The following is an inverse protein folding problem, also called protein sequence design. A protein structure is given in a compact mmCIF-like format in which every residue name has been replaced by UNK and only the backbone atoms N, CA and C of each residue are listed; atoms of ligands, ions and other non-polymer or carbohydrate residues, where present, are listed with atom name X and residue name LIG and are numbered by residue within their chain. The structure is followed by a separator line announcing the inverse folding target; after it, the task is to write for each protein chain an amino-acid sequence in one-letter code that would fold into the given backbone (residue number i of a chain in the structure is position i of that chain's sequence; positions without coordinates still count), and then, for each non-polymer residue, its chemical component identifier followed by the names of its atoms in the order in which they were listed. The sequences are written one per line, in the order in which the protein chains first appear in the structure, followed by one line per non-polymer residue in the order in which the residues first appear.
data_IF_488322639610
#
_entry.id   IF_488322639610
#
_cell.length_a   1.000
_cell.length_b   1.000
_cell.length_c   1.000
_cell.angle_alpha   90.00
_cell.angle_beta   90.00
_cell.angle_gamma   90.00
#
_symmetry.space_group_name_H-M   'P 1'
#
loop_
_entity.id
_entity.type
_entity.pdbx_description
1 polymer ?
#
# COMPACT_ATOMS: atom_id res chain seq x y z
N UNK A 1 -74.15 39.28 -45.60
CA UNK A 1 -72.91 39.24 -46.11
C UNK A 1 -71.88 40.10 -45.70
N UNK A 2 -70.59 39.74 -44.32
CA UNK A 2 -69.98 40.59 -44.94
C UNK A 2 -68.36 39.80 -44.35
N UNK A 3 -67.50 40.06 -44.76
CA UNK A 3 -65.93 38.72 -44.61
C UNK A 3 -65.15 40.15 -44.09
N UNK A 4 -64.84 39.62 -43.27
CA UNK A 4 -63.21 39.66 -42.33
C UNK A 4 -62.41 39.39 -42.74
N UNK A 5 -61.66 39.92 -43.29
CA UNK A 5 -60.19 39.31 -43.91
C UNK A 5 -58.98 39.52 -41.91
N UNK A 6 -58.45 38.52 -41.37
CA UNK A 6 -57.40 38.37 -40.55
C UNK A 6 -56.39 38.99 -41.53
N UNK A 7 -55.29 39.40 -41.17
CA UNK A 7 -54.13 39.50 -41.68
C UNK A 7 -53.25 38.73 -41.05
N UNK A 8 -52.18 37.83 -41.36
CA UNK A 8 -51.33 37.85 -40.40
C UNK A 8 -50.08 38.72 -40.28
N UNK A 9 -49.30 38.83 -39.19
CA UNK A 9 -48.47 39.55 -38.34
C UNK A 9 -47.43 38.47 -38.68
N UNK A 10 -46.41 38.71 -39.40
CA UNK A 10 -45.09 37.81 -39.70
C UNK A 10 -44.33 38.39 -38.46
N UNK A 11 -44.19 38.01 -37.42
CA UNK A 11 -42.57 38.93 -36.77
C UNK A 11 -41.38 38.42 -37.15
N UNK A 12 -40.32 38.70 -38.02
CA UNK A 12 -38.78 38.58 -38.68
C UNK A 12 -38.40 37.80 -36.75
N UNK A 13 -38.09 36.99 -36.54
CA UNK A 13 -36.97 36.05 -35.62
C UNK A 13 -36.06 36.13 -35.83
N UNK A 14 -35.28 37.62 -35.97
CA UNK A 14 -34.06 37.81 -36.45
C UNK A 14 -33.29 38.71 -35.15
N UNK A 15 -32.71 37.81 -34.21
CA UNK A 15 -31.86 37.69 -33.67
C UNK A 15 -30.50 38.32 -33.89
N UNK A 16 -30.36 39.85 -32.83
CA UNK A 16 -29.68 40.62 -33.53
C UNK A 16 -28.16 39.79 -33.42
N UNK A 17 -27.30 39.78 -34.55
CA UNK A 17 -26.02 39.50 -33.87
C UNK A 17 -25.03 40.05 -32.99
N UNK A 18 -25.48 41.34 -32.78
CA UNK A 18 -25.07 42.12 -31.45
C UNK A 18 -25.43 41.31 -29.77
N UNK A 19 -26.41 40.50 -30.09
CA UNK A 19 -26.93 39.61 -28.12
C UNK A 19 -26.11 38.49 -28.62
N UNK A 20 -25.94 37.71 -29.65
CA UNK A 20 -25.25 36.74 -30.07
C UNK A 20 -24.06 36.41 -29.43
N UNK A 21 -23.57 38.38 -29.81
CA UNK A 21 -21.98 38.22 -29.48
C UNK A 21 -21.70 38.66 -28.05
N UNK A 22 -22.81 39.58 -27.36
CA UNK A 22 -22.63 39.64 -25.88
C UNK A 22 -22.94 38.28 -24.60
N UNK A 23 -23.64 37.31 -25.66
CA UNK A 23 -23.68 35.96 -24.93
C UNK A 23 -22.40 35.16 -24.85
N UNK A 24 -21.87 34.87 -26.36
CA UNK A 24 -21.20 34.39 -26.28
C UNK A 24 -19.79 35.15 -25.28
N UNK A 25 -19.07 36.75 -24.92
CA UNK A 25 -18.87 37.04 -24.11
C UNK A 25 -18.76 36.78 -23.05
N UNK A 26 -20.43 36.70 -23.01
CA UNK A 26 -20.68 36.48 -21.25
C UNK A 26 -20.34 34.98 -21.05
N UNK A 27 -20.78 34.42 -21.96
CA UNK A 27 -19.65 32.83 -21.75
C UNK A 27 -18.58 32.46 -21.34
N UNK A 28 -17.75 33.10 -22.19
CA UNK A 28 -16.35 32.90 -22.20
C UNK A 28 -16.14 33.49 -20.44
N UNK A 29 -16.34 34.74 -20.50
CA UNK A 29 -15.81 35.64 -19.26
C UNK A 29 -16.07 34.65 -18.43
N UNK A 30 -17.66 34.06 -18.05
CA UNK A 30 -17.62 33.36 -17.21
C UNK A 30 -16.78 31.63 -17.07
N UNK A 31 -16.31 31.22 -17.94
CA UNK A 31 -15.79 30.04 -17.80
C UNK A 31 -14.46 30.24 -17.68
N UNK A 32 -13.90 31.71 -17.66
CA UNK A 32 -12.51 32.57 -17.40
C UNK A 32 -12.20 32.45 -15.85
N UNK A 33 -13.42 32.56 -14.84
CA UNK A 33 -13.73 32.60 -13.32
C UNK A 33 -14.01 31.51 -13.03
N UNK A 34 -14.19 30.29 -13.69
CA UNK A 34 -14.30 28.79 -12.95
C UNK A 34 -12.92 28.47 -12.89
N UNK A 35 -12.75 28.79 -10.99
CA UNK A 35 -10.97 27.80 -10.54
C UNK A 35 -11.05 26.43 -10.89
N UNK A 36 -9.61 25.91 -11.18
CA UNK A 36 -9.68 24.95 -11.85
C UNK A 36 -9.89 23.86 -10.54
N UNK A 37 -10.49 22.56 -11.08
CA UNK A 37 -10.57 21.40 -9.92
C UNK A 37 -8.85 21.40 -9.19
N UNK A 38 -8.13 21.25 -9.85
CA UNK A 38 -6.74 20.88 -9.12
C UNK A 38 -6.18 22.20 -9.46
N UNK A 39 -5.33 22.37 -8.20
CA UNK A 39 -4.49 23.83 -8.49
C UNK A 39 -3.36 23.28 -8.89
N UNK A 40 -2.56 24.04 -9.73
CA UNK A 40 -1.29 24.13 -10.35
C UNK A 40 -0.25 23.24 -9.76
N UNK A 41 0.18 24.16 -8.47
CA UNK A 41 1.01 23.40 -7.40
C UNK A 41 0.82 22.16 -6.72
N UNK A 42 -0.66 22.02 -7.12
CA UNK A 42 -1.23 20.36 -6.13
C UNK A 42 -0.27 19.41 -6.09
N UNK A 43 0.01 18.92 -4.58
CA UNK A 43 1.30 17.90 -4.45
C UNK A 43 0.77 16.87 -3.55
N UNK A 44 0.43 15.57 -3.67
CA UNK A 44 0.57 14.80 -2.60
C UNK A 44 2.18 14.02 -3.00
N UNK A 45 2.31 13.35 -1.27
CA UNK A 45 3.51 12.77 -0.77
C UNK A 45 3.15 11.33 -0.56
N UNK A 46 4.26 10.66 -1.20
CA UNK A 46 3.91 9.06 -0.58
C UNK A 46 5.67 9.08 0.53
N UNK A 47 5.66 8.73 1.57
CA UNK A 47 6.38 8.46 2.25
C UNK A 47 6.67 7.30 2.86
N UNK A 48 7.43 6.14 2.39
CA UNK A 48 7.94 5.01 2.57
C UNK A 48 9.31 4.45 3.43
N UNK A 49 9.11 3.54 4.02
CA UNK A 49 10.45 2.66 4.90
C UNK A 49 11.64 2.34 4.10
N UNK A 50 11.37 2.33 2.46
CA UNK A 50 12.66 1.88 1.81
C UNK A 50 12.59 1.75 0.36
N UNK A 51 12.88 2.73 -0.51
CA UNK A 51 12.21 3.29 -1.57
C UNK A 51 13.13 2.38 -2.44
N UNK A 52 14.44 1.81 -2.15
CA UNK A 52 15.16 0.53 -3.07
C UNK A 52 14.14 -0.46 -3.55
N UNK A 53 13.20 -0.93 -2.40
CA UNK A 53 12.99 -2.18 -2.46
C UNK A 53 11.76 -2.29 -3.54
N UNK A 54 11.26 -3.60 -4.69
CA UNK A 54 10.93 -3.45 -5.76
C UNK A 54 9.22 -3.47 -5.21
N UNK A 55 8.98 -3.50 -3.64
CA UNK A 55 7.66 -3.63 -3.42
C UNK A 55 7.45 -2.05 -3.03
N UNK A 56 8.47 -1.29 -3.09
CA UNK A 56 7.84 0.11 -2.59
C UNK A 56 7.76 1.04 -4.40
N UNK A 57 8.62 0.10 -5.48
CA UNK A 57 8.92 0.22 -6.62
C UNK A 57 7.19 0.33 -7.02
N UNK A 58 6.79 -0.89 -7.26
CA UNK A 58 5.11 -1.06 -7.12
C UNK A 58 4.25 0.08 -6.88
N UNK A 59 4.80 -0.30 -5.27
CA UNK A 59 3.73 1.14 -4.98
C UNK A 59 3.69 2.58 -5.37
N UNK A 60 4.99 3.05 -5.74
CA UNK A 60 5.78 4.31 -6.86
C UNK A 60 4.60 4.02 -8.08
N UNK A 61 4.24 3.37 -8.23
CA UNK A 61 3.49 2.75 -9.64
C UNK A 61 2.61 3.28 -9.60
N UNK A 62 1.62 3.11 -8.56
CA UNK A 62 0.38 2.96 -8.29
C UNK A 62 -0.29 4.18 -8.01
N UNK A 63 0.74 4.81 -7.41
CA UNK A 63 0.90 6.84 -6.69
C UNK A 63 0.87 7.56 -7.94
N UNK A 64 1.68 7.14 -8.45
CA UNK A 64 1.89 8.08 -10.21
C UNK A 64 1.10 8.26 -10.90
N UNK A 65 0.67 7.23 -11.24
CA UNK A 65 -0.54 6.30 -11.96
C UNK A 65 -1.89 7.48 -11.82
N UNK A 66 -1.90 7.29 -10.12
CA UNK A 66 -3.47 8.32 -9.31
C UNK A 66 -3.05 9.55 -9.72
N UNK A 67 -2.06 9.71 -9.68
CA UNK A 67 -1.59 11.17 -9.89
C UNK A 67 -2.09 11.80 -11.26
N UNK A 68 -1.15 11.22 -12.28
CA UNK A 68 -1.29 11.03 -13.66
C UNK A 68 -2.92 11.00 -14.20
N UNK A 69 -3.32 10.37 -13.60
CA UNK A 69 -5.06 10.50 -13.59
C UNK A 69 -5.85 10.99 -13.45
N UNK A 70 -5.45 12.29 -12.40
CA UNK A 70 -5.86 13.19 -11.28
C UNK A 70 -5.18 14.40 -11.96
N UNK A 71 -4.35 14.33 -12.70
CA UNK A 71 -3.45 15.72 -13.52
C UNK A 71 -2.96 16.59 -12.34
N UNK A 72 -2.57 15.75 -10.93
CA UNK A 72 -1.60 16.55 -10.39
C UNK A 72 -0.27 16.07 -9.61
N UNK A 73 0.72 16.53 -8.71
CA UNK A 73 1.76 15.78 -8.75
C UNK A 73 1.85 14.94 -7.71
N UNK A 74 2.26 13.83 -8.49
CA UNK A 74 2.29 12.30 -7.27
C UNK A 74 3.89 12.37 -7.61
N UNK A 75 4.81 12.00 -5.67
CA UNK A 75 5.96 11.85 -5.40
C UNK A 75 5.91 10.25 -4.56
N UNK A 76 7.00 9.52 -4.52
CA UNK A 76 7.64 9.13 -3.57
C UNK A 76 8.83 8.88 -3.17
N UNK A 77 8.97 8.75 -1.56
CA UNK A 77 10.28 9.80 -0.93
C UNK A 77 10.23 8.40 0.16
N UNK A 78 11.69 8.73 0.71
CA UNK A 78 11.59 8.18 2.02
C UNK A 78 13.60 7.44 2.01
N UNK A 79 13.55 6.97 2.97
CA UNK A 79 15.11 6.08 3.37
C UNK A 79 15.52 5.34 2.31
N UNK A 80 16.63 4.94 1.76
CA UNK A 80 17.25 3.80 0.79
C UNK A 80 17.35 2.32 1.76
N UNK A 81 17.11 2.40 2.91
CA UNK A 81 17.32 1.42 3.52
C UNK A 81 16.26 1.63 5.14
N UNK A 82 15.99 0.08 5.95
CA UNK A 82 15.19 0.84 6.68
C UNK A 82 15.81 1.45 8.24
N UNK A 83 15.75 2.77 8.02
CA UNK A 83 15.83 3.53 9.17
C UNK A 83 14.86 4.18 9.36
N UNK A 84 14.43 3.82 10.91
CA UNK A 84 12.65 4.35 11.17
C UNK A 84 12.90 6.19 11.41
N UNK A 85 14.45 6.10 11.66
CA UNK A 85 14.49 7.79 12.27
C UNK A 85 15.16 8.85 11.11
N UNK A 86 15.19 7.96 9.88
CA UNK A 86 15.68 9.04 8.88
C UNK A 86 14.52 9.40 7.84
N UNK A 87 13.28 7.85 8.22
CA UNK A 87 12.00 8.07 7.63
C UNK A 87 10.70 8.94 8.34
N UNK A 88 11.18 9.27 9.87
CA UNK A 88 10.79 10.71 10.61
C UNK A 88 11.08 12.12 9.91
N UNK A 89 12.44 11.69 9.88
CA UNK A 89 13.00 13.39 9.29
C UNK A 89 12.41 13.55 8.07
N UNK A 90 12.43 12.63 7.23
CA UNK A 90 11.76 12.83 5.72
C UNK A 90 10.09 13.08 5.85
N UNK A 91 9.19 12.52 7.03
CA UNK A 91 8.03 12.84 7.32
C UNK A 91 8.40 13.97 7.55
N UNK A 92 8.71 14.91 8.68
CA UNK A 92 8.53 16.14 8.82
C UNK A 92 9.09 17.34 7.94
N UNK A 93 9.88 17.11 7.17
CA UNK A 93 10.00 17.63 6.23
C UNK A 93 9.27 18.20 5.06
N UNK A 94 8.58 16.91 4.88
CA UNK A 94 7.74 16.82 3.69
C UNK A 94 6.36 17.89 4.61
N UNK A 95 6.06 17.64 5.61
CA UNK A 95 4.99 18.38 6.49
C UNK A 95 4.83 19.89 6.30
N UNK A 96 6.54 20.34 6.31
CA UNK A 96 6.79 21.54 6.24
C UNK A 96 6.78 22.09 5.01
N UNK A 97 6.51 21.14 4.07
CA UNK A 97 6.32 21.86 2.67
C UNK A 97 4.92 21.79 1.92
N UNK A 98 4.01 21.48 3.02
CA UNK A 98 2.07 21.82 3.27
C UNK A 98 1.90 21.12 1.66
N UNK A 99 1.61 19.50 1.77
CA UNK A 99 1.60 19.34 1.08
C UNK A 99 -0.49 19.29 0.91
N UNK A 100 -0.87 18.80 -0.32
CA UNK A 100 -2.45 18.98 -0.33
C UNK A 100 -2.66 17.08 0.61
N UNK A 101 -1.82 15.94 0.58
CA UNK A 101 -1.84 15.42 1.20
C UNK A 101 -1.04 14.36 1.57
N UNK A 102 -0.57 13.54 2.45
CA UNK A 102 0.90 12.37 2.96
C UNK A 102 -0.31 11.12 2.73
N UNK A 103 0.30 9.85 1.97
CA UNK A 103 0.66 8.88 2.30
C UNK A 103 1.46 8.44 3.20
N UNK A 104 1.85 7.64 3.94
CA UNK A 104 2.77 7.06 5.08
C UNK A 104 2.95 5.65 5.24
N UNK A 105 4.09 4.61 5.27
CA UNK A 105 4.14 3.45 5.57
C UNK A 105 4.77 3.68 6.86
N UNK A 106 4.54 3.45 7.97
CA UNK A 106 5.16 4.15 9.38
C UNK A 106 6.18 2.67 9.63
N UNK A 107 7.58 2.87 9.74
CA UNK A 107 8.07 1.59 10.05
C UNK A 107 8.29 1.13 11.53
N UNK A 108 7.83 2.60 12.32
CA UNK A 108 7.48 2.70 13.94
C UNK A 108 6.26 3.51 14.02
N UNK A 109 5.62 3.16 14.43
CA UNK A 109 4.46 3.74 15.32
C UNK A 109 4.49 4.36 15.91
N UNK A 110 5.21 4.37 17.20
CA UNK A 110 5.50 5.04 18.41
C UNK A 110 6.15 6.29 18.14
N UNK A 111 6.78 6.03 16.41
CA UNK A 111 7.50 7.55 16.56
C UNK A 111 7.29 8.81 16.14
N UNK A 112 5.95 7.67 15.00
CA UNK A 112 5.19 9.20 14.19
C UNK A 112 3.50 9.59 14.36
N UNK A 113 3.35 8.67 15.62
CA UNK A 113 1.48 9.33 16.09
C UNK A 113 1.92 11.37 16.12
N UNK A 114 2.63 11.33 17.12
CA UNK A 114 2.49 13.02 17.35
C UNK A 114 2.98 13.74 16.29
N UNK A 115 3.38 13.42 15.05
CA UNK A 115 4.02 14.23 14.09
C UNK A 115 3.01 13.88 13.12
N UNK A 116 1.86 13.14 13.00
CA UNK A 116 0.64 12.73 12.38
C UNK A 116 -0.21 13.62 12.61
N UNK A 117 -0.47 14.26 13.87
CA UNK A 117 -1.23 14.75 14.67
C UNK A 117 -0.82 15.67 14.35
N UNK A 118 0.17 16.39 14.32
CA UNK A 118 0.18 17.84 14.22
C UNK A 118 -0.20 17.85 12.55
N UNK A 119 0.11 16.99 11.66
CA UNK A 119 0.24 17.28 9.89
C UNK A 119 -1.21 17.23 10.03
N UNK A 120 -2.03 16.47 10.60
CA UNK A 120 -3.39 16.55 10.24
C UNK A 120 -3.94 17.68 11.24
N UNK A 121 -3.27 18.19 12.27
CA UNK A 121 -3.81 19.85 13.13
C UNK A 121 -3.35 20.94 12.07
N UNK A 122 -2.88 20.67 11.36
CA UNK A 122 -2.58 21.90 10.05
C UNK A 122 -3.28 21.89 8.75
N UNK A 123 -3.93 20.41 8.34
CA UNK A 123 -4.73 20.27 7.64
C UNK A 123 -4.74 19.20 6.54
N UNK A 124 -3.39 18.83 6.98
CA UNK A 124 -2.75 17.75 5.93
C UNK A 124 -3.33 17.03 6.27
N UNK A 125 -3.96 15.96 5.13
CA UNK A 125 -4.66 14.91 5.32
C UNK A 125 -3.35 13.80 5.42
N UNK A 126 -3.31 12.69 6.14
CA UNK A 126 -2.48 11.97 6.17
C UNK A 126 -3.20 10.15 6.43
N UNK A 127 -3.04 9.46 5.25
CA UNK A 127 -3.37 8.22 5.22
C UNK A 127 -2.42 7.26 5.27
N UNK A 128 -2.43 6.16 6.63
CA UNK A 128 -1.57 5.18 6.21
C UNK A 128 -1.73 3.86 5.29
N UNK A 129 -0.59 3.63 4.95
CA UNK A 129 -0.46 2.58 3.63
C UNK A 129 0.44 1.83 3.95
N UNK A 130 0.17 0.14 3.78
CA UNK A 130 1.11 -0.82 4.38
C UNK A 130 0.84 -1.04 5.75
N UNK A 131 2.08 0.21 6.87
CA UNK A 131 1.69 -0.24 7.74
C UNK A 131 1.16 1.12 8.51
N UNK A 132 0.54 1.29 9.89
CA UNK A 132 -0.48 1.84 10.24
C UNK A 132 0.28 2.29 11.56
N UNK A 133 -0.28 3.25 12.23
CA UNK A 133 -0.19 4.01 13.23
C UNK A 133 -1.58 4.26 13.78
N UNK A 134 -2.32 3.33 14.07
CA UNK A 134 -3.70 3.31 14.72
C UNK A 134 -3.95 4.53 16.04
N UNK A 135 -3.06 4.38 16.50
CA UNK A 135 -3.18 5.49 17.60
C UNK A 135 -3.33 7.28 17.69
N UNK A 136 -2.83 7.25 16.28
CA UNK A 136 -2.67 8.53 15.53
C UNK A 136 -4.06 9.12 14.98
N UNK A 137 -4.04 10.50 14.94
CA UNK A 137 -5.22 10.86 14.13
C UNK A 137 -5.05 10.92 12.58
N UNK A 138 -4.55 9.59 12.10
CA UNK A 138 -4.28 9.56 10.34
C UNK A 138 -5.90 9.15 10.45
N UNK A 139 -6.46 9.73 9.01
CA UNK A 139 -7.80 9.53 8.32
C UNK A 139 -8.30 8.40 8.40
N UNK A 140 -7.51 7.15 7.61
CA UNK A 140 -7.33 5.88 7.61
C UNK A 140 -6.16 5.58 7.30
N UNK A 141 -6.28 3.90 6.90
CA UNK A 141 -5.11 2.98 6.74
C UNK A 141 -6.03 2.24 5.78
N UNK A 142 -4.45 1.87 4.53
CA UNK A 142 -5.12 0.69 3.65
C UNK A 142 -4.18 0.33 3.03
N UNK A 143 -4.27 -1.12 3.19
CA UNK A 143 -3.27 -2.23 3.39
C UNK A 143 -3.73 -3.76 3.17
N UNK A 144 -3.54 -4.83 3.70
CA UNK A 144 -3.25 -6.06 3.99
C UNK A 144 -4.16 -6.14 5.65
N UNK A 145 -5.32 -7.25 5.34
CA UNK A 145 -5.43 -7.41 6.91
C UNK A 145 -4.15 -8.69 7.19
N UNK A 146 -3.11 -7.72 7.74
CA UNK A 146 -2.38 -8.44 8.03
C UNK A 146 -2.03 -10.10 9.37
N UNK A 147 -3.41 -9.85 9.68
CA UNK A 147 -3.42 -10.73 11.10
C UNK A 147 -3.99 -12.14 10.45
N UNK A 148 -5.04 -11.80 9.02
CA UNK A 148 -5.54 -12.99 8.13
C UNK A 148 -4.31 -13.25 7.40
N UNK A 149 -3.67 -12.72 7.30
CA UNK A 149 -2.26 -12.98 6.68
C UNK A 149 -1.45 -13.74 6.95
N UNK A 150 -1.23 -13.20 8.39
CA UNK A 150 -0.18 -14.20 9.47
C UNK A 150 -0.62 -15.77 9.67
N UNK A 151 -2.06 -15.84 9.91
CA UNK A 151 -2.76 -16.92 9.82
C UNK A 151 -2.65 -17.71 8.45
N UNK A 152 -3.02 -17.51 7.47
CA UNK A 152 -2.95 -18.09 6.42
C UNK A 152 -1.00 -18.58 5.81
N UNK A 153 -0.15 -17.71 6.61
CA UNK A 153 0.99 -18.21 6.14
C UNK A 153 1.43 -19.40 6.94
N UNK A 154 0.79 -19.54 8.59
CA UNK A 154 1.04 -20.95 9.00
C UNK A 154 0.19 -21.93 8.96
N UNK A 155 -0.95 -21.29 8.26
CA UNK A 155 -1.84 -23.14 7.41
C UNK A 155 -0.84 -23.75 6.45
N UNK A 156 -0.62 -22.64 5.61
CA UNK A 156 0.38 -22.87 4.75
C UNK A 156 1.31 -23.85 4.88
N UNK A 157 1.82 -23.50 6.27
CA UNK A 157 3.79 -23.99 6.52
C UNK A 157 3.25 -25.39 7.31
N UNK A 158 1.96 -25.71 8.55
CA UNK A 158 1.40 -26.78 8.57
C UNK A 158 1.36 -27.96 7.50
N UNK A 159 0.32 -27.34 6.50
CA UNK A 159 0.35 -28.44 5.50
C UNK A 159 1.22 -29.32 5.06
N UNK A 160 2.68 -27.77 4.75
CA UNK A 160 3.99 -28.52 3.90
C UNK A 160 4.18 -29.43 5.20
N UNK A 161 4.79 -29.41 6.49
CA UNK A 161 5.17 -30.11 7.28
C UNK A 161 4.36 -31.47 8.27
N UNK A 162 3.96 -31.75 7.78
CA UNK A 162 2.07 -32.82 8.31
C UNK A 162 2.19 -31.96 9.70
N UNK A 163 1.56 -31.26 9.93
CA UNK A 163 1.30 -30.59 11.36
C UNK A 163 1.90 -30.28 12.11
N UNK A 164 3.46 -30.23 12.40
CA UNK A 164 3.89 -31.13 13.84
C UNK A 164 5.61 -30.34 13.60
N UNK A 165 6.41 -30.29 13.97
CA UNK A 165 7.36 -30.26 14.27
C UNK A 165 7.74 -28.75 14.90
N UNK A 166 8.81 -28.13 15.09
CA UNK A 166 9.22 -26.91 15.33
C UNK A 166 9.57 -25.78 14.55
N UNK A 167 9.18 -24.66 14.44
CA UNK A 167 9.55 -23.48 13.02
C UNK A 167 9.99 -22.21 13.53
N UNK A 168 10.53 -21.88 12.63
CA UNK A 168 11.67 -20.06 13.08
C UNK A 168 10.35 -19.32 12.27
N UNK A 169 10.55 -17.90 12.99
CA UNK A 169 9.68 -17.11 11.92
C UNK A 169 11.03 -16.04 11.74
N UNK A 170 11.32 -15.16 10.48
CA UNK A 170 11.86 -14.12 9.95
C UNK A 170 10.81 -13.35 9.97
N UNK A 171 11.23 -12.18 10.51
CA UNK A 171 10.61 -10.50 10.69
C UNK A 171 11.10 -9.33 11.06
N UNK A 172 10.64 -8.24 11.03
CA UNK A 172 11.08 -7.21 11.72
C UNK A 172 10.09 -6.84 12.87
N UNK A 173 10.85 -7.34 14.37
CA UNK A 173 9.63 -6.92 15.56
C UNK A 173 9.73 -5.03 15.56
N UNK A 174 8.51 -5.21 16.06
CA UNK A 174 8.20 -3.71 16.40
C UNK A 174 7.30 -2.82 15.02
N UNK A 175 7.54 -3.74 14.06
CA UNK A 175 6.52 -2.78 12.31
C UNK A 175 5.46 -3.20 12.69
N UNK A 176 4.44 -2.40 13.17
CA UNK A 176 2.94 -2.56 13.08
C UNK A 176 1.86 -4.17 12.51
N UNK A 177 2.87 -4.19 10.97
CA UNK A 177 2.18 -5.23 10.14
C UNK A 177 2.61 -6.50 10.17
N UNK A 178 3.75 -6.25 10.94
CA UNK A 178 4.59 -7.38 11.30
C UNK A 178 4.24 -8.06 12.46
N UNK A 179 3.97 -7.54 13.21
CA UNK A 179 3.21 -7.83 14.45
C UNK A 179 1.78 -8.27 14.34
N UNK A 180 1.48 -7.78 13.62
CA UNK A 180 -0.01 -7.99 13.50
C UNK A 180 -0.12 -9.66 12.61
N UNK A 181 1.16 -10.01 11.45
CA UNK A 181 1.24 -11.41 10.95
C UNK A 181 1.56 -11.90 12.25
N UNK A 182 2.96 -11.98 12.66
CA UNK A 182 3.17 -12.67 13.84
C UNK A 182 2.05 -12.84 15.30
N UNK A 183 1.01 -12.19 15.32
CA UNK A 183 -0.20 -12.59 16.07
C UNK A 183 -1.26 -13.55 15.33
N UNK A 184 -1.31 -13.26 13.98
CA UNK A 184 -1.71 -14.12 13.41
C UNK A 184 -1.44 -15.54 13.51
N UNK A 185 0.15 -15.82 12.64
CA UNK A 185 0.74 -16.56 13.13
C UNK A 185 0.38 -17.86 14.63
N UNK A 186 0.47 -16.93 15.64
CA UNK A 186 0.17 -17.38 16.73
C UNK A 186 -1.38 -17.39 17.17
N UNK A 187 -1.91 -17.07 16.59
CA UNK A 187 -3.32 -17.52 16.48
C UNK A 187 -3.96 -18.80 16.07
N UNK A 188 -3.30 -18.87 14.31
CA UNK A 188 -3.42 -20.45 14.04
C UNK A 188 -3.11 -21.03 14.79
N UNK A 189 -1.65 -21.20 15.38
CA UNK A 189 -0.94 -22.08 15.91
C UNK A 189 -2.00 -22.97 17.18
N UNK A 190 -2.58 -21.99 17.83
CA UNK A 190 -4.08 -22.92 18.85
C UNK A 190 -4.24 -23.80 17.87
N UNK A 191 -4.34 -24.19 16.30
CA UNK A 191 -5.19 -25.62 15.97
C UNK A 191 -4.22 -26.07 15.68
N UNK A 192 -2.90 -26.15 15.95
CA UNK A 192 -1.95 -27.14 15.11
C UNK A 192 -0.94 -27.63 16.88
N UNK A 193 -1.72 -28.48 17.87
CA UNK A 193 -0.53 -28.42 18.93
C UNK A 193 0.81 -29.26 18.89
N UNK A 194 0.98 -29.78 17.46
CA UNK A 194 2.47 -30.48 17.62
C UNK A 194 3.57 -29.29 17.10
N UNK A 195 2.88 -28.20 15.69
CA UNK A 195 3.60 -27.03 16.13
C UNK A 195 4.32 -26.65 17.18
N UNK A 196 5.75 -25.92 16.93
CA UNK A 196 5.87 -24.88 18.22
C UNK A 196 6.78 -23.80 17.31
N UNK A 197 6.70 -22.60 17.86
CA UNK A 197 7.34 -21.26 16.99
C UNK A 197 8.39 -21.34 18.53
N UNK A 198 9.80 -21.78 17.81
CA UNK A 198 10.54 -21.32 18.73
C UNK A 198 11.82 -20.78 18.22
N UNK A 199 11.74 -19.75 17.37
CA UNK A 199 12.52 -18.95 17.18
C UNK A 199 11.82 -17.46 16.13
N UNK A 200 12.23 -16.35 16.67
CA UNK A 200 11.93 -15.63 15.80
C UNK A 200 13.34 -14.87 15.67
N UNK A 201 13.53 -14.41 14.25
CA UNK A 201 14.73 -13.89 13.93
C UNK A 201 14.25 -12.61 13.07
N UNK A 202 15.08 -11.56 14.28
CA UNK A 202 14.80 -9.92 13.04
C UNK A 202 16.04 -9.77 11.91
N UNK A 203 15.83 -9.83 11.02
CA UNK A 203 16.13 -9.59 9.69
C UNK A 203 16.32 -7.81 9.11
N UNK A 204 15.99 -6.92 10.18
CA UNK A 204 15.96 -5.81 9.99
C UNK A 204 15.22 -4.81 8.77
N UNK A 205 14.61 -5.76 7.90
CA UNK A 205 14.56 -5.62 6.92
C UNK A 205 15.96 -5.35 5.84
N UNK A 206 16.55 -6.74 5.78
CA UNK A 206 17.68 -6.83 4.70
C UNK A 206 17.83 -8.42 4.78
N UNK A 207 17.98 -8.65 3.47
CA UNK A 207 18.15 -10.22 2.63
C UNK A 207 19.53 -10.72 3.40
N UNK A 208 20.41 -10.25 3.58
CA UNK A 208 22.22 -9.94 4.03
C UNK A 208 22.17 -10.67 5.37
N UNK A 209 21.03 -9.95 6.56
CA UNK A 209 20.78 -10.34 7.91
C UNK A 209 19.81 -11.48 7.73
N UNK A 210 18.95 -11.84 7.23
CA UNK A 210 17.94 -12.78 6.74
C UNK A 210 19.01 -13.85 6.38
N UNK A 211 19.52 -13.66 5.96
CA UNK A 211 20.76 -14.98 5.55
C UNK A 211 21.63 -15.26 6.36
N UNK A 212 22.19 -14.71 7.19
CA UNK A 212 22.78 -15.02 8.16
C UNK A 212 22.51 -15.44 9.47
N UNK A 213 21.33 -15.03 9.75
CA UNK A 213 20.78 -15.57 11.09
C UNK A 213 19.94 -16.98 10.43
N UNK A 214 19.36 -17.24 9.32
CA UNK A 214 18.48 -18.22 8.92
C UNK A 214 19.91 -19.64 8.74
N UNK A 215 21.48 -19.03 8.24
CA UNK A 215 22.72 -20.10 8.15
C UNK A 215 22.61 -20.47 9.48
N UNK A 216 23.02 -19.29 10.62
CA UNK A 216 22.77 -19.76 12.18
C UNK A 216 22.02 -20.60 12.63
N UNK A 217 20.72 -20.71 12.62
CA UNK A 217 19.76 -21.35 13.06
C UNK A 217 19.94 -22.58 12.41
N UNK A 218 20.25 -22.87 11.10
CA UNK A 218 20.59 -24.26 10.61
C UNK A 218 21.64 -25.30 11.21
N UNK A 219 22.87 -24.36 11.32
CA UNK A 219 23.98 -24.99 12.24
C UNK A 219 23.62 -25.51 13.80
N UNK A 220 22.24 -24.78 14.25
CA UNK A 220 22.40 -25.73 15.36
C UNK A 220 21.67 -26.78 16.05
N UNK A 221 21.49 -27.53 16.99
CA UNK A 221 21.49 -29.14 17.20
C UNK A 221 19.82 -29.09 17.32
N UNK A 222 19.36 -27.93 17.33
CA UNK A 222 17.60 -28.07 17.56
C UNK A 222 16.97 -27.84 15.99
N UNK A 223 16.74 -28.80 15.35
CA UNK A 223 16.02 -28.58 14.04
C UNK A 223 15.15 -28.11 14.06
N UNK A 224 14.59 -27.09 12.90
CA UNK A 224 13.39 -26.65 12.64
C UNK A 224 12.90 -27.38 11.36
N UNK A 225 11.62 -27.62 11.05
CA UNK A 225 10.41 -28.50 10.38
C UNK A 225 10.55 -27.78 8.87
N UNK A 226 10.79 -26.08 9.89
CA UNK A 226 10.21 -24.85 8.31
C UNK A 226 10.07 -23.49 9.04
N UNK A 227 10.42 -22.86 8.17
CA UNK A 227 10.82 -21.20 8.43
C UNK A 227 9.21 -20.84 7.73
N UNK A 228 8.35 -19.52 8.10
CA UNK A 228 8.24 -18.25 7.70
C UNK A 228 8.79 -16.89 7.81
N UNK A 229 8.90 -16.23 6.27
CA UNK A 229 9.36 -14.98 6.57
C UNK A 229 8.23 -13.74 6.31
N UNK A 230 8.03 -13.48 7.23
CA UNK A 230 6.69 -12.09 7.58
C UNK A 230 6.70 -10.87 6.09
N UNK A 231 8.21 -11.02 5.70
CA UNK A 231 7.98 -9.84 5.14
C UNK A 231 8.96 -9.88 3.83
N UNK A 232 9.12 -8.58 2.82
CA UNK A 232 9.81 -9.25 1.64
C UNK A 232 11.29 -9.75 1.67
N UNK A 233 11.78 -8.95 2.22
CA UNK A 233 13.65 -9.91 1.92
C UNK A 233 14.13 -11.20 2.64
N UNK A 234 13.00 -11.35 3.84
CA UNK A 234 13.40 -12.48 4.68
C UNK A 234 13.46 -13.63 3.59
N UNK A 235 12.40 -13.85 2.76
CA UNK A 235 12.40 -15.24 2.32
C UNK A 235 13.48 -15.51 1.29
N UNK A 236 14.22 -14.51 0.31
CA UNK A 236 15.47 -14.38 -0.40
C UNK A 236 16.18 -14.99 0.32
N UNK A 237 16.46 -13.75 1.53
CA UNK A 237 18.34 -14.33 2.62
C UNK A 237 17.81 -16.01 2.62
N UNK A 238 16.09 -16.32 3.67
CA UNK A 238 16.58 -17.86 3.75
C UNK A 238 16.50 -18.70 3.11
N UNK A 239 16.25 -18.68 1.49
CA UNK A 239 16.22 -19.45 0.37
C UNK A 239 17.77 -19.57 -0.05
N UNK A 240 18.62 -18.38 -0.26
CA UNK A 240 19.95 -18.47 -0.43
C UNK A 240 20.20 -18.94 1.15
N UNK A 241 20.35 -19.05 1.90
CA UNK A 241 21.02 -19.99 3.08
C UNK A 241 20.46 -21.66 2.58
N UNK A 242 19.15 -21.71 2.39
CA UNK A 242 19.26 -23.60 1.74
C UNK A 242 19.96 -23.50 1.30
N UNK A 243 20.12 -22.99 0.02
CA UNK A 243 21.06 -22.97 -1.27
C UNK A 243 22.37 -23.22 -1.09
N UNK A 244 23.21 -22.31 -0.18
CA UNK A 244 24.66 -22.70 0.33
C UNK A 244 24.85 -23.52 1.13
N UNK A 245 23.26 -24.08 2.00
CA UNK A 245 23.71 -25.70 2.30
C UNK A 245 22.69 -26.54 2.19
N UNK A 246 23.18 -26.87 1.10
CA UNK A 246 22.55 -27.60 0.68
C UNK A 246 20.92 -28.89 0.69
N UNK A 247 20.51 -27.41 1.48
CA UNK A 247 18.99 -27.60 2.09
C UNK A 247 18.02 -27.59 1.14
N UNK A 248 17.79 -27.29 -0.03
CA UNK A 248 16.59 -27.23 -1.35
C UNK A 248 16.21 -27.81 -0.83
N UNK A 249 14.64 -27.77 -1.19
CA UNK A 249 13.56 -28.84 -1.17
C UNK A 249 13.27 -29.78 0.01
N UNK A 250 14.89 -29.31 1.37
CA UNK A 250 14.44 -30.56 2.46
C UNK A 250 13.68 -29.35 3.36
N UNK A 251 13.63 -28.18 3.40
CA UNK A 251 12.76 -27.29 4.49
C UNK A 251 12.38 -26.21 3.87
N UNK A 252 10.71 -26.53 3.90
CA UNK A 252 9.78 -25.60 3.77
C UNK A 252 9.99 -24.30 4.12
N UNK A 253 9.65 -23.19 3.02
CA UNK A 253 10.01 -21.87 3.31
C UNK A 253 8.61 -21.29 2.85
N UNK A 254 7.33 -20.59 3.95
CA UNK A 254 6.36 -19.68 3.23
C UNK A 254 6.78 -18.52 3.85
N UNK A 255 7.29 -17.36 2.27
CA UNK A 255 7.51 -16.09 2.36
C UNK A 255 6.64 -15.28 1.91
N UNK A 256 6.73 -13.73 2.29
CA UNK A 256 5.76 -13.18 1.73
C UNK A 256 6.04 -12.19 0.12
N UNK A 257 5.28 -11.41 -0.13
CA UNK A 257 5.64 -10.56 -1.38
C UNK A 257 6.02 -11.33 -2.40
N UNK A 258 6.14 -10.57 -3.82
CA UNK A 258 6.22 -10.92 -4.85
C UNK A 258 7.66 -10.44 -5.61
N UNK A 259 8.61 -10.14 -4.72
CA UNK A 259 9.93 -9.47 -5.46
C UNK A 259 10.52 -10.66 -6.39
N UNK A 260 10.56 -10.32 -7.59
CA UNK A 260 11.81 -11.61 -8.20
C UNK A 260 12.12 -12.63 -7.82
N UNK A 261 13.02 -12.00 -7.12
CA UNK A 261 14.14 -12.97 -6.65
C UNK A 261 13.23 -14.54 -5.55
N UNK A 262 12.26 -13.54 -5.19
CA UNK A 262 11.04 -14.52 -4.33
C UNK A 262 10.56 -15.35 -5.58
N UNK A 263 10.00 -15.25 -6.26
CA UNK A 263 9.52 -15.71 -7.22
C UNK A 263 10.03 -16.78 -8.11
N UNK A 264 11.43 -16.55 -8.35
CA UNK A 264 12.76 -17.23 -8.78
C UNK A 264 12.71 -18.62 -8.32
N UNK A 265 13.04 -18.02 -6.66
CA UNK A 265 13.31 -19.06 -5.57
C UNK A 265 12.05 -20.33 -5.68
N UNK A 266 11.17 -20.10 -5.86
CA UNK A 266 9.93 -20.41 -6.25
C UNK A 266 9.81 -21.72 -7.11
N UNK A 267 10.61 -20.95 -8.30
CA UNK A 267 10.42 -21.64 -9.53
C UNK A 267 11.42 -22.85 -9.75
N UNK A 268 12.39 -22.39 -8.74
CA UNK A 268 13.53 -23.58 -8.63
C UNK A 268 13.58 -24.41 -7.56
N UNK A 269 12.03 -24.02 -6.51
CA UNK A 269 11.45 -25.17 -5.77
C UNK A 269 12.04 -25.10 -4.43
N UNK A 270 13.22 -23.81 -4.12
CA UNK A 270 13.60 -23.40 -2.75
C UNK A 270 12.18 -23.11 -1.95
N UNK A 271 11.82 -21.95 -2.18
CA UNK A 271 10.36 -21.27 -1.96
C UNK A 271 9.22 -22.09 -1.63
N UNK A 272 8.75 -22.56 -0.94
CA UNK A 272 7.40 -23.29 -1.15
C UNK A 272 5.93 -22.71 -1.37
N UNK A 273 6.39 -21.30 -0.60
CA UNK A 273 4.78 -20.48 -1.47
C UNK A 273 4.99 -19.14 -1.17
N UNK A 274 4.76 -18.02 -1.31
CA UNK A 274 4.61 -16.67 -0.86
C UNK A 274 3.07 -16.35 -0.68
N UNK A 275 2.65 -15.23 0.38
CA UNK A 275 1.86 -14.50 0.31
C UNK A 275 2.25 -13.04 -0.56
N UNK A 276 1.87 -13.17 -1.27
CA UNK A 276 1.42 -11.45 -1.99
C UNK A 276 0.52 -10.31 -1.46
N UNK A 277 1.17 -9.45 -2.00
CA UNK A 277 0.35 -7.90 -1.36
C UNK A 277 0.06 -7.68 -2.61
N UNK A 278 -0.92 -6.06 -2.19
CA UNK A 278 -0.74 -5.52 -3.73
C UNK A 278 -0.50 -4.14 -3.72
N UNK A 279 0.74 -3.80 -3.66
CA UNK A 279 1.11 -2.00 -2.89
C UNK A 279 0.80 -1.37 -4.08
N UNK A 280 0.94 -1.16 -5.23
CA UNK A 280 -0.11 -0.71 -6.72
C UNK A 280 -1.52 -0.37 -6.17
N UNK A 281 -2.26 -1.00 -5.86
CA UNK A 281 -3.63 -0.51 -4.99
C UNK A 281 -3.58 0.26 -4.19
N UNK A 282 -2.93 -0.07 -3.31
CA UNK A 282 -2.84 0.66 -1.56
C UNK A 282 -2.34 1.56 -2.02
N UNK A 283 -1.59 2.24 -3.01
CA UNK A 283 -1.02 3.63 -3.11
C UNK A 283 -1.61 4.36 -4.08
N UNK A 284 -2.70 3.75 -4.88
CA UNK A 284 -3.24 4.16 -5.93
C UNK A 284 -4.46 4.68 -5.61
N UNK A 285 -4.95 3.91 -4.44
CA UNK A 285 -6.53 4.33 -4.04
C UNK A 285 -5.90 4.98 -2.75
N UNK A 286 -4.69 5.34 -2.03
CA UNK A 286 -4.27 6.42 -0.82
C UNK A 286 -4.48 7.75 -1.55
N UNK A 287 -4.13 7.73 -3.16
CA UNK A 287 -3.68 9.27 -3.75
C UNK A 287 -5.51 9.56 -3.84
N UNK A 288 -6.12 9.22 -4.50
CA UNK A 288 -7.12 8.90 -4.41
C UNK A 288 -8.05 9.86 -3.23
N UNK A 289 -8.20 8.85 -2.37
CA UNK A 289 -8.67 9.47 -1.15
C UNK A 289 -8.24 10.20 -0.58
N UNK A 290 -6.89 10.65 -0.32
CA UNK A 290 -6.40 11.83 -0.14
C UNK A 290 -6.85 13.12 -0.73
N UNK A 291 -6.96 12.78 -2.33
CA UNK A 291 -7.60 13.90 -3.64
C UNK A 291 -8.91 14.22 -2.85
N UNK A 292 -9.84 13.64 -2.64
CA UNK A 292 -11.46 12.89 -1.93
C UNK A 292 -10.97 14.35 -0.58
N UNK A 293 -10.44 14.19 -0.06
CA UNK A 293 -10.16 14.91 1.24
C UNK A 293 -9.77 16.09 1.40
N UNK A 294 -8.89 16.64 0.28
CA UNK A 294 -8.02 17.68 0.07
C UNK A 294 -9.17 18.46 -0.62
N UNK A 295 -10.37 17.82 -1.22
CA UNK A 295 -11.18 18.80 -2.47
C UNK A 295 -12.55 18.93 -1.17
N UNK A 296 -12.56 18.19 -0.37
CA UNK A 296 -13.83 17.81 0.38
C UNK A 296 -15.18 16.74 -0.37
N UNK A 297 -14.79 16.62 -1.16
CA UNK A 297 -15.30 16.08 -2.46
C UNK A 297 -16.78 14.97 -2.19
N UNK A 298 -16.26 14.59 -0.38
CA UNK A 298 -17.83 14.23 0.25
C UNK A 298 -18.41 14.91 0.36
N UNK A 299 -19.50 14.95 0.26
CA UNK A 299 -20.09 15.84 0.50
C UNK A 299 -20.65 15.99 1.72
N UNK A 300 -21.07 14.80 2.15
CA UNK A 300 -21.67 14.74 3.80
C UNK A 300 -20.78 15.37 5.09
N UNK A 301 -19.98 16.28 4.62
CA UNK A 301 -19.30 16.84 6.02
C UNK A 301 -18.57 17.81 5.23
N UNK A 302 -18.26 19.31 6.27
CA UNK A 302 -18.07 20.52 5.54
C UNK A 302 -16.56 20.16 6.04
N UNK A 303 -15.57 19.95 6.88
CA UNK A 303 -14.67 19.77 7.15
C UNK A 303 -14.67 18.21 7.94
N UNK A 304 -13.43 17.20 7.34
CA UNK A 304 -13.13 16.37 7.59
C UNK A 304 -12.47 15.72 8.70
N UNK A 305 -11.81 17.31 9.11
CA UNK A 305 -11.10 17.14 10.49
C UNK A 305 -11.89 17.22 12.22
N UNK A 306 -13.28 18.00 11.52
CA UNK A 306 -13.83 17.62 12.85
C UNK A 306 -15.31 16.99 12.19
N UNK A 307 -15.65 16.24 12.13
CA UNK A 307 -16.63 15.06 11.31
C UNK A 307 -16.68 14.20 12.46
N UNK A 308 -17.51 14.29 13.18
CA UNK A 308 -18.02 13.12 13.94
C UNK A 308 -18.37 11.83 13.79
N UNK A 309 -18.47 11.74 12.23
CA UNK A 309 -18.44 10.51 11.63
C UNK A 309 -17.27 10.34 10.86
N UNK A 310 -16.66 9.42 10.47
CA UNK A 310 -15.57 9.29 10.00
C UNK A 310 -15.72 9.54 8.37
N UNK A 311 -15.27 10.44 8.22
CA UNK A 311 -15.45 10.47 6.24
C UNK A 311 -15.07 9.72 5.30
N UNK A 312 -14.62 8.33 5.93
CA UNK A 312 -13.74 7.59 4.99
C UNK A 312 -14.11 6.22 6.01
N UNK A 313 -13.68 5.02 5.02
CA UNK A 313 -13.61 3.51 5.83
C UNK A 313 -12.36 3.79 7.04
N UNK A 314 -12.22 3.45 7.66
CA UNK A 314 -11.53 3.37 9.03
C UNK A 314 -10.28 2.35 8.57
N UNK A 315 -10.72 1.26 7.47
CA UNK A 315 -9.17 0.59 7.36
C UNK A 315 -9.98 -0.04 6.15
N UNK A 316 -8.85 -0.03 4.95
CA UNK A 316 -9.45 -1.01 3.46
C UNK A 316 -8.54 -1.90 3.83
N UNK A 317 -8.66 -3.41 3.45
CA UNK A 317 -7.99 -4.48 3.01
C UNK A 317 -8.33 -4.55 1.48
N UNK A 318 -7.00 -4.32 0.99
CA UNK A 318 -6.65 -4.82 -0.30
C UNK A 318 -6.53 -6.49 -0.90
N UNK A 319 -6.33 -6.95 0.41
CA UNK A 319 -6.42 -8.81 0.02
C UNK A 319 -4.89 -9.39 -0.33
N UNK A 320 -4.84 -10.36 -0.82
CA UNK A 320 -3.95 -11.32 -0.65
C UNK A 320 -3.88 -12.28 -2.02
N UNK A 321 -2.91 -13.16 -1.93
CA UNK A 321 -2.63 -13.92 -3.19
C UNK A 321 -1.39 -15.34 -2.84
N UNK A 322 -2.26 -16.28 -2.46
CA UNK A 322 -0.98 -17.45 -2.07
C UNK A 322 -0.55 -17.69 -3.27
N UNK A 323 0.51 -17.27 -4.06
CA UNK A 323 1.33 -17.62 -4.82
C UNK A 323 2.60 -19.39 -4.59
N UNK A 324 2.45 -20.61 -5.09
CA UNK A 324 3.76 -21.50 -4.82
C UNK A 324 3.05 -21.88 -6.95
N UNK A 325 4.32 -22.87 -7.00
CA UNK A 325 4.81 -23.64 -7.32
C UNK A 325 3.53 -23.93 -8.59
N UNK A 326 2.57 -24.19 -8.14
CA UNK A 326 0.76 -24.89 -9.20
C UNK A 326 0.74 -23.46 -9.88
N UNK A 327 0.77 -22.00 -9.52
CA UNK A 327 0.18 -20.80 -9.99
C UNK A 327 0.86 -20.00 -10.43
N UNK A 328 2.13 -20.24 -9.82
CA UNK A 328 3.43 -19.07 -10.62
C UNK A 328 3.72 -18.45 -11.81
N UNK A 329 2.96 -19.63 -12.62
CA UNK A 329 3.15 -18.89 -14.31
C UNK A 329 1.89 -17.97 -14.51
N UNK A 330 0.84 -18.16 -13.86
CA UNK A 330 -0.25 -17.59 -14.36
C UNK A 330 -0.20 -16.52 -13.47
N UNK A 331 0.73 -16.26 -12.02
CA UNK A 331 0.79 -15.30 -11.57
C UNK A 331 1.37 -14.30 -12.24
N UNK A 332 2.90 -15.05 -12.69
CA UNK A 332 3.55 -13.80 -13.77
C UNK A 332 2.79 -13.23 -14.93
N UNK A 333 1.97 -14.63 -15.43
CA UNK A 333 1.38 -13.61 -16.09
C UNK A 333 0.58 -11.89 -16.53
N UNK A 334 -0.35 -12.63 -14.85
CA UNK A 334 -1.18 -11.50 -14.52
C UNK A 334 -0.03 -10.33 -14.70
N UNK A 335 1.40 -10.21 -13.65
CA UNK A 335 1.81 -9.52 -13.50
C UNK A 335 2.25 -8.43 -14.65
N UNK A 336 2.48 -9.56 -15.71
CA UNK A 336 3.31 -8.72 -16.83
C UNK A 336 2.05 -8.04 -17.79
N UNK A 337 1.16 -8.34 -17.46
CA UNK A 337 -0.51 -7.35 -17.58
C UNK A 337 -0.42 -6.12 -16.98
N UNK A 338 0.40 -5.77 -16.21
CA UNK A 338 -0.41 -4.57 -15.21
C UNK A 338 0.54 -3.84 -16.73
N UNK A 339 0.30 -2.18 -16.37
CA UNK A 339 1.18 -1.68 -17.05
C UNK A 339 2.31 -0.95 -15.89
N UNK A 340 3.26 -1.28 -16.83
CA UNK A 340 4.72 -0.81 -16.46
C UNK A 340 4.74 0.88 -16.06
N UNK A 341 5.48 1.26 -14.66
CA UNK A 341 5.33 2.31 -14.52
C UNK A 341 6.21 3.19 -15.76
N UNK A 342 5.41 4.41 -16.06
CA UNK A 342 5.89 5.24 -17.27
C UNK A 342 6.90 5.91 -17.52
#
# INVERSE_FOLDING_TARGET
MKRTGAWPVSFPNVISPIVIGFVLIGAMLIAACAKPYHEENERYVFVATNINLPYWQEAQAGFLDAAKGLGVKGELTGPTTYDPNGEVGVFRQIVEQNPAGICLSAARPEIFQGDIDKAVAQGIPVICVDADVPDSRRVMYIGTDNFKAGRESLKKLAALVSHQGNFAVVTIPGQRNMDDRLAGVADALKNFPALKLTKILDDKGDARSAFDQVSALLQQKEKVAGIICLEATGGSGAAEALHRLNLEGKLPIVAFDNDPETLDWIDRGVISATITQKPYVMSYYGLKFLDDLHHNAVHQFKDWRTALAAPTPTSVDTGTVLVDKSNLQTYREALAAHPKPL
#
